data_IF_426271353967
#
_entry.id   IF_426271353967
#
_cell.length_a   1.000
_cell.length_b   1.000
_cell.length_c   1.000
_cell.angle_alpha   90.00
_cell.angle_beta   90.00
_cell.angle_gamma   90.00
#
_symmetry.space_group_name_H-M   'P 1'
#
loop_
_entity.id
_entity.type
_entity.pdbx_description
1 polymer ?
#
# COMPACT_ATOMS: atom_id res chain seq x y z
N UNK A 1 7.92 -3.90 -11.67
CA UNK A 1 6.34 -3.33 -11.05
C UNK A 1 5.50 -2.43 -11.92
N UNK A 2 6.31 -1.60 -12.94
CA UNK A 2 5.36 -1.35 -14.05
C UNK A 2 4.26 -2.15 -14.62
N UNK A 3 5.24 -2.72 -15.32
CA UNK A 3 4.47 -4.01 -15.81
C UNK A 3 3.04 -4.52 -15.62
N UNK A 4 3.47 -5.02 -14.31
CA UNK A 4 2.42 -5.41 -13.11
C UNK A 4 0.96 -4.63 -12.93
N UNK A 5 1.40 -2.91 -13.02
CA UNK A 5 0.44 -1.70 -12.33
C UNK A 5 -0.16 -1.46 -14.21
N UNK A 6 0.57 -1.66 -15.24
CA UNK A 6 -0.31 -1.24 -16.55
C UNK A 6 -0.93 -3.01 -16.82
N UNK A 7 -0.86 -4.13 -16.54
CA UNK A 7 -1.37 -5.39 -16.56
C UNK A 7 -2.76 -5.05 -15.62
N UNK A 8 -2.38 -4.48 -14.66
CA UNK A 8 -3.71 -4.13 -13.52
C UNK A 8 -4.87 -3.11 -14.28
N UNK A 9 -4.12 -2.04 -14.45
CA UNK A 9 -5.30 -1.01 -15.57
C UNK A 9 -6.12 -1.62 -17.00
N UNK A 10 -5.02 -2.48 -17.61
CA UNK A 10 -5.90 -2.89 -18.60
C UNK A 10 -6.93 -3.99 -18.32
N UNK A 11 -7.05 -5.07 -17.12
CA UNK A 11 -7.52 -5.68 -16.67
C UNK A 11 -9.24 -4.95 -16.20
N UNK A 12 -8.69 -4.00 -15.69
CA UNK A 12 -10.10 -2.41 -15.19
C UNK A 12 -10.71 -2.14 -16.69
N UNK A 13 -9.86 -1.93 -17.07
CA UNK A 13 -10.79 -1.43 -18.42
C UNK A 13 -11.48 -2.74 -19.43
N UNK A 14 -10.57 -3.77 -19.48
CA UNK A 14 -11.59 -5.22 -20.27
C UNK A 14 -12.34 -5.22 -20.00
N UNK A 15 -12.68 -4.96 -18.12
CA UNK A 15 -13.95 -5.34 -17.31
C UNK A 15 -14.78 -4.39 -17.06
N UNK A 16 -14.36 -2.93 -17.53
CA UNK A 16 -15.14 -1.67 -16.85
C UNK A 16 -16.57 -1.90 -16.96
N UNK A 17 -17.65 -3.01 -17.36
CA UNK A 17 -18.68 -2.65 -17.65
C UNK A 17 -19.11 -3.63 -16.36
N UNK A 18 -18.60 -4.72 -15.96
CA UNK A 18 -18.83 -5.00 -14.51
C UNK A 18 -18.24 -4.12 -13.23
N UNK A 19 -17.43 -3.33 -13.99
CA UNK A 19 -17.36 -2.45 -12.30
C UNK A 19 -18.56 -1.46 -11.50
N UNK A 20 -18.20 -1.64 -9.95
CA UNK A 20 -18.75 -0.57 -9.33
C UNK A 20 -18.85 1.23 -10.26
N UNK A 21 -20.30 1.18 -10.20
CA UNK A 21 -20.45 3.13 -11.56
C UNK A 21 -19.32 4.03 -10.16
N UNK A 22 -19.09 3.92 -9.17
CA UNK A 22 -17.76 4.94 -8.46
C UNK A 22 -16.59 4.24 -9.01
N UNK A 23 -16.38 3.34 -9.46
CA UNK A 23 -15.19 2.45 -9.59
C UNK A 23 -14.88 3.55 -10.96
N UNK A 24 -15.92 2.99 -11.74
CA UNK A 24 -15.82 3.80 -13.66
C UNK A 24 -15.49 5.20 -13.57
N UNK A 25 -16.53 5.86 -12.71
CA UNK A 25 -15.91 6.82 -12.54
C UNK A 25 -14.38 7.20 -12.19
N UNK A 26 -13.58 6.89 -11.27
CA UNK A 26 -12.25 7.09 -10.49
C UNK A 26 -11.38 6.07 -11.59
N UNK A 27 -11.71 5.51 -12.72
CA UNK A 27 -10.72 4.52 -13.14
C UNK A 27 -9.78 5.50 -13.88
N UNK A 28 -10.11 6.38 -14.68
CA UNK A 28 -9.74 7.73 -15.48
C UNK A 28 -8.56 8.30 -14.79
N UNK A 29 -8.73 8.75 -13.78
CA UNK A 29 -7.97 9.52 -13.01
C UNK A 29 -6.78 8.54 -12.08
N UNK A 30 -7.12 7.30 -11.62
CA UNK A 30 -5.98 6.28 -11.28
C UNK A 30 -5.43 6.08 -12.25
N UNK A 31 -5.69 5.54 -13.80
CA UNK A 31 -4.66 5.51 -14.97
C UNK A 31 -3.74 6.84 -15.19
N UNK A 32 -4.89 8.14 -15.06
CA UNK A 32 -3.89 9.25 -15.39
C UNK A 32 -2.61 9.75 -14.83
N UNK A 33 -2.95 9.44 -13.46
CA UNK A 33 -2.28 10.34 -12.58
C UNK A 33 -0.93 8.74 -11.94
N UNK A 34 -1.59 8.03 -12.71
CA UNK A 34 -1.00 6.03 -12.00
C UNK A 34 -0.84 6.06 -10.69
N UNK A 35 -1.85 5.58 -9.91
CA UNK A 35 -2.08 5.50 -9.16
C UNK A 35 -1.08 4.66 -7.81
N UNK A 36 -1.29 3.62 -8.73
CA UNK A 36 -0.53 2.21 -8.15
C UNK A 36 0.82 2.46 -8.19
N UNK A 37 1.02 3.04 -9.30
CA UNK A 37 2.81 3.00 -9.48
C UNK A 37 3.32 4.30 -8.48
N UNK A 38 2.66 5.14 -8.08
CA UNK A 38 2.90 6.38 -6.77
C UNK A 38 3.43 5.72 -5.99
N UNK A 39 3.06 4.61 -5.25
CA UNK A 39 2.89 4.11 -4.43
C UNK A 39 4.37 3.38 -4.31
N UNK A 40 4.93 3.51 -5.09
CA UNK A 40 6.47 2.55 -5.10
C UNK A 40 7.71 3.53 -4.68
N UNK A 41 7.36 4.73 -4.57
CA UNK A 41 8.34 5.88 -3.51
C UNK A 41 7.24 6.49 -2.63
N UNK A 42 8.69 7.12 -1.94
CA UNK A 42 7.93 7.95 -0.62
C UNK A 42 7.27 9.18 -1.08
N UNK A 43 8.03 9.78 -2.36
CA UNK A 43 7.00 11.24 -2.56
C UNK A 43 5.84 10.68 -3.16
N UNK A 44 5.62 9.54 -4.10
CA UNK A 44 4.66 9.43 -4.11
C UNK A 44 3.11 9.36 -2.78
N UNK A 45 3.96 8.72 -1.91
CA UNK A 45 3.40 7.77 -0.66
C UNK A 45 2.85 9.05 -0.13
N UNK A 46 3.81 9.94 0.25
CA UNK A 46 3.51 11.41 0.53
C UNK A 46 2.50 12.04 0.01
N UNK A 47 2.40 12.14 -1.30
CA UNK A 47 1.11 12.51 -2.16
C UNK A 47 -0.56 12.18 -1.58
N UNK A 48 0.33 10.89 -1.54
CA UNK A 48 -1.05 9.75 -0.79
C UNK A 48 -1.77 10.38 0.24
N UNK A 49 -0.86 10.36 0.64
CA UNK A 49 -0.93 10.34 2.91
C UNK A 49 -1.61 12.28 2.84
N UNK A 50 -0.94 13.03 1.77
CA UNK A 50 -1.35 14.35 2.20
C UNK A 50 -3.34 14.56 1.25
N UNK A 51 -3.45 13.83 0.32
CA UNK A 51 -4.91 13.70 0.18
C UNK A 51 -5.72 13.08 1.27
N UNK A 52 -4.93 12.12 1.63
CA UNK A 52 -6.02 11.38 3.06
C UNK A 52 -6.03 12.65 4.43
N UNK A 53 -4.93 13.33 4.20
CA UNK A 53 -5.44 14.02 4.93
C UNK A 53 -6.40 15.37 5.27
N UNK A 54 -6.06 15.40 3.66
CA UNK A 54 -7.36 16.32 3.54
C UNK A 54 -8.68 15.98 3.92
N UNK A 55 -8.82 14.90 2.92
CA UNK A 55 -10.31 14.38 3.61
C UNK A 55 -10.64 13.95 4.42
N UNK A 56 -9.60 14.12 5.85
CA UNK A 56 -9.74 13.81 7.04
C UNK A 56 -9.94 15.50 7.80
N UNK A 57 -10.11 16.16 6.95
CA UNK A 57 -10.17 17.50 7.53
C UNK A 57 -8.74 18.19 8.65
N UNK A 58 -7.66 17.31 7.67
CA UNK A 58 -6.49 17.85 8.61
C UNK A 58 -6.32 17.33 9.84
N UNK A 59 -7.53 16.65 10.37
CA UNK A 59 -7.51 16.11 12.00
C UNK A 59 -6.25 14.80 11.89
N UNK A 60 -5.68 14.21 11.31
CA UNK A 60 -4.84 12.69 11.01
C UNK A 60 -3.63 13.37 11.42
N UNK A 61 -3.37 14.28 10.98
CA UNK A 61 -1.97 14.82 10.70
C UNK A 61 -1.17 13.85 9.98
N UNK A 62 -1.39 12.81 8.74
CA UNK A 62 -1.12 11.90 7.83
C UNK A 62 -0.15 12.24 7.05
N UNK A 63 -0.39 14.19 6.57
CA UNK A 63 0.96 14.59 6.25
C UNK A 63 1.77 14.70 6.87
N UNK A 64 2.59 14.61 8.15
CA UNK A 64 3.85 14.44 8.80
C UNK A 64 4.63 13.01 8.56
N UNK A 65 3.95 12.32 8.24
CA UNK A 65 4.36 10.99 8.39
C UNK A 65 5.34 10.71 7.37
N UNK A 66 5.52 11.21 6.09
CA UNK A 66 7.01 10.70 5.72
C UNK A 66 8.06 11.87 6.25
N UNK A 67 7.86 12.40 7.20
CA UNK A 67 8.85 13.12 7.37
C UNK A 67 9.50 12.58 8.70
N UNK A 68 8.66 12.08 9.78
CA UNK A 68 8.78 10.89 10.55
C UNK A 68 9.74 9.90 10.06
N UNK A 69 9.07 9.11 9.05
CA UNK A 69 9.46 8.27 8.22
C UNK A 69 10.78 8.68 7.81
N UNK A 70 11.43 9.56 7.06
CA UNK A 70 12.53 9.93 6.67
C UNK A 70 13.80 10.19 7.83
N UNK A 71 13.25 11.07 9.01
CA UNK A 71 14.07 11.11 9.92
C UNK A 71 14.48 9.91 10.35
N UNK A 72 13.76 8.78 10.58
CA UNK A 72 13.73 7.02 11.56
C UNK A 72 13.90 6.08 10.69
N UNK A 73 14.18 6.08 9.41
CA UNK A 73 14.47 5.74 8.18
C UNK A 73 15.06 4.16 8.73
N UNK A 74 16.23 4.63 9.23
CA UNK A 74 17.05 3.19 9.96
C UNK A 74 16.83 2.17 10.61
N UNK A 75 16.14 3.25 12.04
CA UNK A 75 15.55 2.63 12.97
C UNK A 75 14.49 1.99 13.03
N UNK A 76 13.13 2.15 11.72
CA UNK A 76 12.26 1.49 11.51
C UNK A 76 12.52 0.46 10.70
N UNK A 77 13.61 0.43 9.85
CA UNK A 77 14.18 -0.69 8.97
C UNK A 77 14.71 -1.66 9.93
N UNK A 78 15.09 -1.04 10.70
CA UNK A 78 15.86 -2.02 11.78
C UNK A 78 14.92 -2.94 13.28
N UNK A 79 13.78 -1.72 13.54
CA UNK A 79 13.06 -2.36 14.47
C UNK A 79 11.95 -3.29 13.00
N UNK A 80 11.78 -2.68 11.93
CA UNK A 80 10.70 -3.81 11.50
C UNK A 80 11.68 -5.31 11.15
N UNK A 81 12.87 -5.44 10.81
CA UNK A 81 13.41 -6.23 10.60
C UNK A 81 13.06 -7.68 11.69
N UNK A 82 14.05 -7.03 12.83
CA UNK A 82 13.60 -7.72 14.12
C UNK A 82 12.53 -8.42 14.33
N UNK A 83 11.66 -7.29 14.35
CA UNK A 83 10.28 -8.34 14.18
C UNK A 83 9.79 -8.88 13.17
N UNK A 84 9.97 -9.16 12.19
CA UNK A 84 9.91 -10.04 11.20
C UNK A 84 10.15 -11.37 11.22
N UNK A 85 11.48 -10.96 11.39
CA UNK A 85 12.41 -12.42 11.63
C UNK A 85 11.46 -13.35 12.58
N UNK A 86 11.40 -12.98 13.76
CA UNK A 86 10.35 -13.42 15.04
C UNK A 86 8.83 -13.83 14.66
N UNK A 87 8.56 -12.67 13.67
CA UNK A 87 7.32 -13.23 12.93
C UNK A 87 6.88 -14.63 11.95
N UNK A 88 8.69 -14.42 11.50
CA UNK A 88 8.53 -16.02 10.45
C UNK A 88 8.67 -16.70 11.40
N UNK A 89 9.51 -16.77 12.45
CA UNK A 89 9.84 -17.71 13.35
C UNK A 89 7.93 -18.71 14.47
N UNK A 90 7.34 -17.53 14.59
CA UNK A 90 6.18 -17.62 15.24
C UNK A 90 5.33 -18.69 14.14
N UNK A 91 5.51 -17.91 13.16
CA UNK A 91 4.35 -18.56 11.75
C UNK A 91 4.68 -19.86 11.69
N UNK A 92 6.06 -19.91 11.44
CA UNK A 92 6.55 -21.35 11.36
C UNK A 92 6.34 -22.50 12.21
N UNK A 93 6.17 -21.97 13.68
CA UNK A 93 6.01 -23.01 14.61
C UNK A 93 4.61 -22.98 14.64
N UNK A 94 3.75 -22.21 14.54
CA UNK A 94 2.26 -22.36 14.81
C UNK A 94 2.11 -23.46 13.23
N UNK A 95 2.32 -23.33 12.41
CA UNK A 95 2.48 -24.32 11.20
C UNK A 95 2.13 -25.66 11.87
N UNK A 96 3.43 -25.92 11.72
CA UNK A 96 3.83 -27.09 12.47
C UNK A 96 2.70 -27.80 13.19
N UNK A 97 2.56 -26.73 14.54
CA UNK A 97 1.35 -27.07 15.75
C UNK A 97 0.12 -27.46 14.73
N UNK A 98 -0.58 -26.64 14.01
CA UNK A 98 -1.83 -26.95 12.69
C UNK A 98 -1.02 -28.12 12.44
N UNK A 99 -0.12 -28.63 11.77
CA UNK A 99 -0.24 -30.01 10.30
C UNK A 99 -0.09 -31.07 11.69
N UNK A 100 0.37 -31.18 12.77
CA UNK A 100 0.11 -32.02 13.32
C UNK A 100 -0.71 -32.48 13.99
N UNK A 101 -1.96 -31.73 14.53
CA UNK A 101 -3.80 -31.88 14.28
C UNK A 101 -4.33 -32.48 12.98
N UNK A 102 -3.60 -32.76 12.24
CA UNK A 102 -4.35 -33.73 11.31
C UNK A 102 -4.10 -34.87 10.96
#
# INVERSE_FOLDING_TARGET
LDIYVDEFYNALERNYKILPSRIQHLLPYMIGDNWLLSYATVDGIQKVLEGMNRRTKNRSKMNLAVAELNEFYDEFESEFTIFFDELIDFTNEKLKVLSSQI
#
